data_IF_272083311425
#
_entry.id   IF_272083311425
#
_cell.length_a   1.000
_cell.length_b   1.000
_cell.length_c   1.000
_cell.angle_alpha   90.00
_cell.angle_beta   90.00
_cell.angle_gamma   90.00
#
_symmetry.space_group_name_H-M   'P 1'
#
loop_
_entity.id
_entity.type
_entity.pdbx_description
1 polymer ?
#
# COMPACT_ATOMS: atom_id res chain seq x y z
N UNK A 1 -16.46 31.44 -22.35
CA UNK A 1 -15.66 29.98 -23.11
C UNK A 1 -13.90 30.47 -23.03
N UNK A 2 -13.55 29.96 -21.52
CA UNK A 2 -11.89 30.36 -21.28
C UNK A 2 -11.01 29.68 -20.68
N UNK A 3 -11.09 28.38 -21.24
CA UNK A 3 -10.37 27.00 -21.09
C UNK A 3 -8.99 26.94 -20.95
N UNK A 4 -8.79 28.30 -22.04
CA UNK A 4 -7.43 27.93 -22.72
C UNK A 4 -5.58 28.02 -21.87
N UNK A 5 -6.36 28.83 -20.84
CA UNK A 5 -4.42 29.32 -20.08
C UNK A 5 -4.61 28.65 -18.44
N UNK A 6 -4.99 27.23 -18.42
CA UNK A 6 -4.56 26.58 -17.06
C UNK A 6 -2.96 25.68 -17.96
N UNK A 7 -2.16 26.68 -16.94
CA UNK A 7 -0.81 25.54 -17.05
C UNK A 7 -0.88 24.27 -17.39
N UNK A 8 -0.24 23.08 -18.07
CA UNK A 8 -0.52 22.25 -17.87
C UNK A 8 -0.16 21.55 -17.17
N UNK A 9 0.65 21.97 -16.60
CA UNK A 9 1.38 21.09 -14.72
C UNK A 9 0.26 21.42 -13.88
N UNK A 10 -0.41 22.80 -13.26
CA UNK A 10 -1.41 23.11 -12.78
C UNK A 10 -2.68 22.13 -12.98
N UNK A 11 -3.20 22.01 -14.22
CA UNK A 11 -4.20 20.81 -14.66
C UNK A 11 -4.09 19.25 -13.89
N UNK A 12 -2.43 18.30 -14.08
CA UNK A 12 -2.23 18.06 -13.87
C UNK A 12 -1.90 17.64 -12.32
N UNK A 13 -1.90 18.37 -11.59
CA UNK A 13 -1.95 18.35 -10.00
C UNK A 13 -2.81 18.52 -9.40
N UNK A 14 -3.75 19.60 -10.15
CA UNK A 14 -5.15 19.57 -9.54
C UNK A 14 -5.88 17.82 -9.96
N UNK A 15 -6.02 17.09 -10.80
CA UNK A 15 -6.64 16.25 -11.43
C UNK A 15 -6.01 14.72 -10.26
N UNK A 16 -4.31 14.86 -10.39
CA UNK A 16 -3.74 13.79 -9.26
C UNK A 16 -3.97 14.60 -7.82
N UNK A 17 -3.90 15.48 -7.60
CA UNK A 17 -4.27 15.83 -5.85
C UNK A 17 -6.17 15.53 -5.51
N UNK A 18 -7.11 14.82 -7.15
CA UNK A 18 -8.23 15.07 -6.45
C UNK A 18 -8.24 13.51 -6.45
N UNK A 19 -7.74 13.01 -7.46
CA UNK A 19 -7.67 11.29 -7.60
C UNK A 19 -7.27 10.51 -6.07
N UNK A 20 -5.73 11.11 -5.72
CA UNK A 20 -5.76 10.84 -4.25
C UNK A 20 -6.45 10.86 -2.78
N UNK A 21 -7.08 12.16 -3.55
CA UNK A 21 -8.65 12.26 -1.76
C UNK A 21 -9.83 11.31 -2.37
N UNK A 22 -9.99 10.72 -3.67
CA UNK A 22 -10.96 9.69 -3.67
C UNK A 22 -10.17 8.46 -3.62
N UNK A 23 -9.27 8.10 -3.88
CA UNK A 23 -8.68 6.76 -3.04
C UNK A 23 -8.67 6.89 -1.38
N UNK A 24 -7.87 7.93 -1.21
CA UNK A 24 -7.77 8.07 0.69
C UNK A 24 -9.49 7.35 0.90
N UNK A 25 -10.72 8.65 0.76
CA UNK A 25 -11.80 8.28 1.20
C UNK A 25 -12.38 7.46 0.84
N UNK A 26 -11.71 6.57 -0.34
CA UNK A 26 -12.07 4.93 -1.16
C UNK A 26 -11.36 3.70 0.07
N UNK A 27 -10.18 3.73 0.34
CA UNK A 27 -9.66 3.18 1.59
C UNK A 27 -10.34 2.91 2.81
N UNK A 28 -10.53 4.54 3.35
CA UNK A 28 -11.27 4.98 4.52
C UNK A 28 -12.67 4.56 4.76
N UNK A 29 -13.80 4.70 3.27
CA UNK A 29 -14.89 3.80 3.46
C UNK A 29 -14.81 2.35 3.32
N UNK A 30 -14.01 1.74 2.36
CA UNK A 30 -14.22 0.31 2.24
C UNK A 30 -13.25 -0.02 3.70
N UNK A 31 -12.86 0.34 4.57
CA UNK A 31 -12.26 0.21 6.26
C UNK A 31 -13.35 0.54 6.92
N UNK A 32 -14.49 0.99 6.55
CA UNK A 32 -15.35 1.31 7.75
C UNK A 32 -16.83 0.69 7.07
N UNK A 33 -16.94 0.36 6.00
CA UNK A 33 -18.40 -0.56 5.57
C UNK A 33 -17.54 -2.09 5.75
N UNK A 34 -16.57 -3.03 6.17
CA UNK A 34 -16.05 -3.92 5.98
C UNK A 34 -16.53 -3.70 7.44
N UNK A 35 -17.82 -4.26 7.87
CA UNK A 35 -18.76 -4.39 9.10
C UNK A 35 -18.36 -6.54 8.81
N UNK A 36 -17.33 -6.53 10.38
CA UNK A 36 -16.87 -7.43 10.37
C UNK A 36 -18.52 -8.36 11.24
N UNK A 37 -18.85 -9.36 9.96
CA UNK A 37 -19.83 -10.46 10.00
C UNK A 37 -19.57 -11.05 11.38
N UNK A 38 -18.97 -11.47 11.86
CA UNK A 38 -18.70 -12.00 13.07
C UNK A 38 -17.59 -11.04 13.76
N UNK A 39 -17.99 -10.78 15.63
CA UNK A 39 -17.60 -9.92 16.35
C UNK A 39 -15.93 -9.77 16.29
N UNK A 40 -14.92 -10.51 15.81
CA UNK A 40 -13.68 -10.02 15.94
C UNK A 40 -13.75 -8.89 15.23
N UNK A 41 -12.38 -7.91 14.98
CA UNK A 41 -11.84 -6.89 14.82
C UNK A 41 -11.10 -7.83 13.71
N UNK A 42 -11.52 -7.63 12.01
CA UNK A 42 -11.16 -8.43 11.03
C UNK A 42 -9.89 -7.19 10.33
N UNK A 43 -8.68 -7.16 10.62
CA UNK A 43 -7.79 -6.54 10.62
C UNK A 43 -7.72 -6.43 9.01
N UNK A 44 -7.28 -4.99 8.33
CA UNK A 44 -6.76 -4.80 7.17
C UNK A 44 -5.62 -5.80 6.90
N UNK A 45 -6.43 -6.54 5.97
CA UNK A 45 -4.72 -7.86 5.58
C UNK A 45 -3.55 -6.67 5.34
N UNK A 46 -2.76 -7.24 5.00
CA UNK A 46 -1.39 -6.98 4.82
C UNK A 46 -1.70 -6.44 3.22
N UNK A 47 -2.02 -7.00 2.66
CA UNK A 47 -2.14 -6.79 0.93
C UNK A 47 -2.95 -5.58 0.76
N UNK A 48 -3.98 -5.31 1.65
CA UNK A 48 -4.87 -4.12 1.33
C UNK A 48 -3.69 -3.16 1.54
N UNK A 49 -3.25 -2.88 2.56
CA UNK A 49 -2.23 -1.79 3.16
C UNK A 49 -0.96 -2.09 1.88
N UNK A 50 -0.71 -2.58 1.50
CA UNK A 50 0.41 -2.53 -0.05
C UNK A 50 -0.23 -2.36 -1.03
N UNK A 51 -1.40 -2.43 -1.56
CA UNK A 51 -2.14 -1.91 -2.64
C UNK A 51 -2.50 -0.68 -2.10
N UNK A 52 -3.21 0.30 -0.76
CA UNK A 52 -3.33 1.06 -0.60
C UNK A 52 -1.77 2.22 -0.80
N UNK A 53 -0.26 1.86 -0.03
CA UNK A 53 0.70 2.22 -0.04
C UNK A 53 1.08 2.27 -1.71
N UNK A 54 0.87 1.56 -2.39
CA UNK A 54 1.29 1.80 -3.91
C UNK A 54 0.05 3.10 -5.13
N UNK A 55 -0.95 3.16 -4.61
CA UNK A 55 -1.59 3.72 -4.99
C UNK A 55 -1.88 4.97 -4.63
N UNK A 56 -1.43 5.79 -2.99
CA UNK A 56 -1.14 6.94 -2.89
C UNK A 56 0.49 7.07 -3.51
N UNK A 57 1.66 6.62 -3.27
CA UNK A 57 2.68 7.11 -3.50
C UNK A 57 3.03 7.64 -4.83
N UNK A 58 2.85 6.57 -5.58
CA UNK A 58 2.84 6.52 -7.22
C UNK A 58 2.39 8.06 -7.60
N UNK A 59 0.88 8.65 -7.48
CA UNK A 59 0.91 9.91 -7.83
C UNK A 59 1.65 11.30 -6.76
N UNK A 60 1.82 10.55 -5.90
CA UNK A 60 2.87 11.57 -4.68
C UNK A 60 4.24 11.56 -5.53
N UNK A 61 4.67 10.99 -6.50
CA UNK A 61 6.36 10.87 -7.10
C UNK A 61 5.69 12.07 -8.21
N UNK A 62 4.63 11.55 -8.78
CA UNK A 62 4.58 12.47 -10.09
C UNK A 62 4.13 13.70 -9.73
N UNK A 63 3.34 14.32 -8.89
CA UNK A 63 3.20 15.34 -8.10
C UNK A 63 4.50 15.81 -7.62
N UNK A 64 5.61 15.07 -6.97
CA UNK A 64 6.87 15.50 -6.67
C UNK A 64 7.91 16.18 -7.76
N UNK A 65 7.72 15.20 -8.65
CA UNK A 65 8.74 14.75 -10.08
C UNK A 65 8.11 16.22 -10.63
N UNK A 66 6.96 16.73 -11.30
CA UNK A 66 6.79 17.86 -12.17
C UNK A 66 7.21 18.90 -11.02
N UNK A 67 6.83 19.18 -10.01
CA UNK A 67 7.65 20.43 -9.20
C UNK A 67 9.37 20.60 -9.30
N UNK A 68 10.27 19.17 -9.70
CA UNK A 68 11.49 19.01 -9.71
C UNK A 68 11.92 18.91 -8.36
N UNK A 69 11.20 18.96 -7.46
CA UNK A 69 11.41 19.02 -5.86
C UNK A 69 12.01 17.39 -5.63
N UNK A 70 11.94 16.01 -6.45
CA UNK A 70 12.69 15.18 -6.18
C UNK A 70 13.71 15.44 -7.70
N UNK A 71 14.94 14.74 -7.30
CA UNK A 71 15.85 14.24 -8.67
C UNK A 71 14.91 12.72 -9.34
N UNK A 72 15.38 12.48 -10.18
CA UNK A 72 15.17 10.93 -10.94
C UNK A 72 15.71 9.86 -10.38
N UNK A 73 16.54 9.91 -9.62
CA UNK A 73 17.79 8.99 -8.42
C UNK A 73 16.72 8.58 -7.20
N UNK A 74 16.19 9.65 -7.00
CA UNK A 74 15.17 9.59 -5.89
C UNK A 74 13.81 8.55 -6.27
N UNK A 75 13.47 9.27 -7.12
CA UNK A 75 12.37 8.12 -8.06
C UNK A 75 12.67 6.86 -8.26
N UNK A 76 13.88 6.46 -8.82
CA UNK A 76 13.69 5.26 -8.85
C UNK A 76 14.00 4.16 -8.02
N UNK A 77 14.50 5.45 -6.35
CA UNK A 77 15.11 4.53 -5.19
C UNK A 77 13.83 3.98 -4.67
N UNK A 78 12.72 5.29 -5.07
CA UNK A 78 11.55 4.68 -4.36
C UNK A 78 10.36 4.07 -4.96
N UNK A 79 10.48 3.92 -6.22
CA UNK A 79 10.11 2.93 -7.30
C UNK A 79 10.70 1.60 -7.28
N UNK A 80 11.91 1.34 -7.37
CA UNK A 80 12.52 0.15 -6.35
C UNK A 80 12.08 -0.13 -5.31
N UNK A 81 12.13 0.10 -4.17
CA UNK A 81 11.30 -0.13 -3.01
C UNK A 81 10.09 -0.34 -2.89
N UNK A 82 9.37 0.30 -3.05
CA UNK A 82 8.15 -0.26 -3.53
C UNK A 82 7.71 -1.61 -4.65
N UNK A 83 8.43 -1.79 -5.70
CA UNK A 83 8.01 -2.91 -5.97
C UNK A 83 9.02 -3.60 -5.51
N UNK A 84 9.93 -3.96 -4.92
CA UNK A 84 10.20 -4.79 -3.90
C UNK A 84 9.38 -5.45 -3.02
N UNK A 85 9.44 -4.16 -2.28
CA UNK A 85 7.96 -4.62 -1.37
C UNK A 85 6.48 -5.63 -1.51
N UNK A 86 6.07 -5.09 -2.76
CA UNK A 86 5.03 -5.64 -3.72
C UNK A 86 5.44 -7.22 -4.00
N UNK A 87 6.47 -7.29 -4.37
CA UNK A 87 6.80 -8.91 -5.03
C UNK A 87 7.32 -9.69 -3.38
N UNK A 88 7.47 -8.99 -2.54
CA UNK A 88 7.26 -9.59 -0.71
C UNK A 88 6.14 -10.00 -0.47
N UNK A 89 5.23 -9.49 -0.88
CA UNK A 89 4.04 -10.30 -0.41
C UNK A 89 3.32 -11.44 -1.51
N UNK A 90 3.97 -11.23 -2.58
CA UNK A 90 3.25 -12.17 -3.80
C UNK A 90 4.14 -13.42 -3.03
N UNK A 91 5.29 -13.52 -3.22
CA UNK A 91 6.00 -14.79 -2.28
C UNK A 91 5.56 -15.63 -1.55
N UNK A 92 5.04 -15.05 -0.64
CA UNK A 92 4.37 -15.91 0.54
C UNK A 92 3.09 -16.42 0.43
N UNK A 93 2.29 -16.50 -0.70
CA UNK A 93 1.18 -17.33 -0.97
C UNK A 93 1.18 -18.27 -1.23
N UNK A 94 0.97 -18.84 0.27
CA UNK A 94 0.66 -20.24 0.49
C UNK A 94 -0.66 -20.91 0.03
N UNK A 95 -0.80 -21.28 -1.22
CA UNK A 95 -1.64 -21.87 -1.55
C UNK A 95 -1.84 -23.04 -0.86
N UNK A 96 -3.62 -23.81 -0.43
CA UNK A 96 -3.98 -24.39 0.23
C UNK A 96 -3.62 -25.85 -0.16
N UNK A 97 -2.11 -26.30 0.88
CA UNK A 97 -1.45 -27.03 0.87
C UNK A 97 -2.21 -28.21 1.60
N UNK A 98 -2.32 -29.31 1.09
CA UNK A 98 -3.43 -29.94 1.64
C UNK A 98 -2.49 -31.24 2.55
N UNK A 99 -1.08 -31.07 2.96
CA UNK A 99 -0.32 -32.13 3.27
C UNK A 99 0.91 -31.51 3.89
N UNK A 100 1.07 -30.51 4.99
CA UNK A 100 1.99 -30.36 5.69
C UNK A 100 2.32 -30.21 6.97
N UNK A 101 2.10 -31.14 7.86
CA UNK A 101 2.03 -30.91 9.64
C UNK A 101 3.65 -30.58 10.01
N UNK A 102 3.93 -29.26 9.65
CA UNK A 102 5.13 -28.81 9.98
C UNK A 102 5.35 -27.02 10.30
N UNK A 103 3.89 -26.53 11.23
CA UNK A 103 4.06 -25.34 12.06
C UNK A 103 3.81 -25.62 13.80
N UNK A 104 5.32 -26.56 13.74
CA UNK A 104 5.34 -26.86 15.39
C UNK A 104 6.97 -26.58 15.31
N UNK A 105 7.28 -25.01 15.64
CA UNK A 105 8.13 -24.79 16.47
C UNK A 105 8.42 -25.40 17.77
N UNK A 106 9.05 -26.01 18.50
CA UNK A 106 8.91 -26.38 20.14
C UNK A 106 9.17 -25.38 20.74
N UNK A 107 8.08 -24.36 21.79
CA UNK A 107 8.04 -23.47 22.64
C UNK A 107 9.66 -24.23 23.99
N UNK A 108 10.45 -23.23 24.04
CA UNK A 108 11.33 -23.51 24.97
C UNK A 108 10.82 -23.71 26.18
N UNK A 109 10.88 -24.72 26.60
CA UNK A 109 10.69 -25.28 28.34
C UNK A 109 11.31 -25.08 29.64
N UNK A 110 10.71 -23.52 30.02
CA UNK A 110 11.52 -22.94 31.28
C UNK A 110 12.50 -24.53 32.12
N UNK A 111 14.05 -24.16 32.26
CA UNK A 111 15.02 -25.15 32.97
C UNK A 111 14.24 -24.66 34.48
N UNK A 112 13.21 -25.06 35.00
CA UNK A 112 13.44 -24.93 36.22
C UNK A 112 14.96 -25.11 36.82
N UNK A 113 15.62 -24.00 37.57
CA UNK A 113 17.19 -24.23 38.40
C UNK A 113 16.39 -24.08 39.76
N UNK A 114 17.13 -25.62 40.46
CA UNK A 114 16.00 -25.51 41.85
C UNK A 114 17.23 -24.65 42.24
#
# INVERSE_FOLDING_TARGET
MSISCYNTKSVIEIIMGCIMLIVIVGVLVRSMYKKSSTGKPSGIGARIIQFTCVTLIIPTLIILGIENILKGETIATIIGGLIGYVLSGVGNYEGPDNNNPKSSKPKPVPTKIN
#
